data_IF_014443600528
#
_entry.id   IF_014443600528
#
_cell.length_a   1.000
_cell.length_b   1.000
_cell.length_c   1.000
_cell.angle_alpha   90.00
_cell.angle_beta   90.00
_cell.angle_gamma   90.00
#
_symmetry.space_group_name_H-M   'P 1'
#
loop_
_entity.id
_entity.type
_entity.pdbx_description
1 polymer ?
#
# COMPACT_ATOMS: atom_id res chain seq x y z
N UNK A 1 17.02 27.18 13.55
CA UNK A 1 16.41 25.99 13.55
C UNK A 1 17.02 25.52 12.86
N UNK A 2 16.78 24.51 13.03
CA UNK A 2 17.44 22.67 12.07
C UNK A 2 16.58 22.89 10.84
N UNK A 3 17.17 22.34 9.80
CA UNK A 3 15.65 22.11 8.59
C UNK A 3 15.12 21.29 8.93
N UNK A 4 15.37 20.42 9.51
CA UNK A 4 14.32 19.41 10.62
C UNK A 4 13.06 19.83 10.65
N UNK A 5 13.36 20.46 11.62
CA UNK A 5 11.99 21.52 12.12
C UNK A 5 10.69 21.95 11.48
N UNK A 6 11.14 22.27 10.18
CA UNK A 6 10.22 22.59 8.91
C UNK A 6 9.17 21.25 8.09
N UNK A 7 9.87 20.38 8.86
CA UNK A 7 9.04 19.14 7.99
C UNK A 7 7.98 18.72 8.76
N UNK A 8 6.81 19.29 9.10
CA UNK A 8 5.71 18.66 9.06
C UNK A 8 4.83 17.89 7.89
N UNK A 9 3.79 17.57 8.52
CA UNK A 9 2.94 16.63 7.79
C UNK A 9 1.86 17.62 7.03
N UNK A 10 1.87 18.84 7.35
CA UNK A 10 0.92 19.61 6.63
C UNK A 10 1.75 20.04 5.59
N UNK A 11 3.69 20.32 5.97
CA UNK A 11 4.31 20.60 4.66
C UNK A 11 4.91 19.11 3.62
N UNK A 12 4.48 18.05 4.30
CA UNK A 12 4.79 17.20 3.41
C UNK A 12 3.51 16.75 2.69
N UNK A 13 2.08 17.19 2.93
CA UNK A 13 1.19 17.17 1.97
C UNK A 13 1.07 17.88 0.78
N UNK A 14 1.69 19.28 1.22
CA UNK A 14 1.75 20.36 0.03
C UNK A 14 2.66 20.52 -0.84
N UNK A 15 3.80 19.24 -0.46
CA UNK A 15 5.02 18.92 -1.16
C UNK A 15 4.16 17.75 -2.23
N UNK A 16 3.51 17.05 -1.77
CA UNK A 16 3.06 15.90 -2.16
C UNK A 16 1.72 16.31 -3.39
N UNK A 17 1.26 17.82 -2.96
CA UNK A 17 -0.19 17.87 -3.86
C UNK A 17 0.46 19.14 -5.18
N UNK A 18 1.69 19.07 -5.02
CA UNK A 18 2.07 19.94 -6.03
C UNK A 18 2.45 19.44 -7.57
N UNK A 19 1.99 20.51 -8.81
CA UNK A 19 1.45 19.84 -9.66
C UNK A 19 3.42 19.05 -10.30
N UNK A 20 4.54 19.52 -9.88
CA UNK A 20 5.87 18.96 -10.23
C UNK A 20 6.17 17.89 -9.79
N UNK A 21 5.73 17.62 -9.09
CA UNK A 21 5.35 16.04 -8.07
C UNK A 21 4.54 14.75 -9.18
N UNK A 22 5.56 13.94 -9.76
CA UNK A 22 5.44 12.92 -10.75
C UNK A 22 4.93 12.15 -9.49
N UNK A 23 3.46 12.14 -9.45
CA UNK A 23 2.97 10.56 -8.32
C UNK A 23 3.35 9.26 -9.37
N UNK A 24 3.82 8.91 -10.19
CA UNK A 24 4.24 7.70 -10.29
C UNK A 24 5.96 7.06 -9.48
N UNK A 25 6.46 8.19 -10.00
CA UNK A 25 7.67 8.57 -9.06
C UNK A 25 7.55 8.15 -7.73
N UNK A 26 6.95 8.84 -7.31
CA UNK A 26 6.40 8.55 -5.76
C UNK A 26 5.86 7.43 -5.59
N UNK A 27 5.17 7.30 -6.28
CA UNK A 27 4.63 5.85 -6.21
C UNK A 27 5.95 4.77 -5.50
N UNK A 28 6.69 4.45 -6.97
CA UNK A 28 7.27 3.86 -6.80
C UNK A 28 8.71 3.88 -5.96
N UNK A 29 9.16 5.42 -5.35
CA UNK A 29 9.65 5.25 -4.17
C UNK A 29 9.15 4.95 -2.73
N UNK A 30 8.00 5.27 -2.71
CA UNK A 30 7.06 4.26 -1.42
C UNK A 30 6.99 3.09 -1.67
N UNK A 31 6.86 2.51 -2.49
CA UNK A 31 7.24 0.92 -2.81
C UNK A 31 8.23 0.46 -2.39
N UNK A 32 9.81 1.13 -3.25
CA UNK A 32 10.86 0.72 -2.70
C UNK A 32 11.38 0.84 -1.14
N UNK A 33 10.44 1.75 -0.48
CA UNK A 33 10.71 1.66 0.83
C UNK A 33 10.11 1.05 1.66
N UNK A 34 8.82 0.33 1.21
CA UNK A 34 8.12 -0.58 1.67
C UNK A 34 8.72 -1.97 1.62
N UNK A 35 9.33 -2.17 0.39
CA UNK A 35 9.97 -3.16 0.39
C UNK A 35 11.56 -3.67 1.19
N UNK A 36 12.02 -2.17 1.05
CA UNK A 36 13.44 -2.47 0.86
C UNK A 36 14.03 -1.38 2.20
N UNK A 37 13.36 -0.57 2.38
CA UNK A 37 13.51 -0.05 3.94
C UNK A 37 13.91 -0.20 5.45
N UNK A 38 14.19 0.40 6.29
CA UNK A 38 14.52 -0.01 7.82
C UNK A 38 13.11 -0.34 8.07
N UNK A 39 13.09 -1.32 8.81
CA UNK A 39 11.69 -2.08 9.63
C UNK A 39 11.02 -0.86 10.11
N UNK A 40 11.50 0.00 10.87
CA UNK A 40 10.87 1.60 11.33
C UNK A 40 9.73 2.24 10.31
N UNK A 41 10.55 2.36 9.21
CA UNK A 41 9.83 3.20 7.69
C UNK A 41 8.92 2.07 7.78
N UNK A 42 9.30 0.88 6.95
CA UNK A 42 7.86 0.34 6.39
C UNK A 42 6.78 -0.09 7.73
N UNK A 43 7.06 0.20 8.50
CA UNK A 43 6.12 -0.23 9.91
C UNK A 43 5.21 1.36 9.97
N UNK A 44 5.99 2.00 9.56
CA UNK A 44 5.24 3.79 9.58
C UNK A 44 4.61 3.93 7.94
N UNK A 45 5.24 3.13 6.99
CA UNK A 45 4.21 3.40 5.32
C UNK A 45 2.79 2.40 5.54
N UNK A 46 3.20 1.01 6.12
CA UNK A 46 1.93 0.16 5.91
C UNK A 46 1.01 0.49 7.17
N UNK A 47 1.50 1.44 8.08
CA UNK A 47 -0.08 2.29 9.19
C UNK A 47 -0.34 2.66 8.31
N UNK A 48 0.24 3.65 7.80
CA UNK A 48 -0.38 5.15 6.87
C UNK A 48 -1.21 4.38 6.19
N UNK A 49 -0.79 3.55 5.45
CA UNK A 49 -1.13 3.17 4.10
C UNK A 49 -2.59 2.19 4.61
N UNK A 50 -3.13 1.55 5.78
CA UNK A 50 -4.05 1.33 6.27
C UNK A 50 -4.93 2.16 6.87
N UNK A 51 -4.34 2.88 7.51
CA UNK A 51 -5.40 4.29 7.34
C UNK A 51 -5.78 5.03 6.69
N UNK A 52 -4.73 4.88 5.38
CA UNK A 52 -5.60 5.66 3.88
C UNK A 52 -6.95 5.24 3.72
N UNK A 53 -6.28 3.76 3.42
CA UNK A 53 -7.07 2.50 3.09
C UNK A 53 -8.90 2.71 3.71
N UNK A 54 -8.29 2.97 5.07
CA UNK A 54 -10.26 2.86 5.71
C UNK A 54 -10.68 4.40 5.74
N UNK A 55 -9.76 5.12 5.64
CA UNK A 55 -10.44 6.49 5.43
C UNK A 55 -10.87 6.97 3.66
N UNK A 56 -10.32 6.37 2.67
CA UNK A 56 -10.71 6.38 1.24
C UNK A 56 -11.74 5.18 0.86
N UNK A 57 -11.95 4.32 1.50
CA UNK A 57 -12.58 3.05 1.14
C UNK A 57 -13.45 2.39 2.20
N UNK A 58 -14.20 2.99 2.57
CA UNK A 58 -14.86 2.54 3.88
C UNK A 58 -15.62 1.48 3.86
N UNK A 59 -15.95 1.39 2.77
CA UNK A 59 -16.52 -0.05 2.74
C UNK A 59 -15.77 -1.05 2.66
N UNK A 60 -14.35 -1.25 2.44
CA UNK A 60 -13.60 -2.29 2.22
C UNK A 60 -13.53 -3.15 4.00
N UNK A 61 -13.78 -4.19 4.10
CA UNK A 61 -13.52 -5.05 5.31
C UNK A 61 -12.78 -5.75 4.94
N UNK A 62 -11.78 -6.09 6.26
CA UNK A 62 -10.54 -6.74 5.86
C UNK A 62 -11.50 -8.41 6.00
N UNK A 63 -10.60 -9.47 5.81
CA UNK A 63 -11.60 -10.48 6.24
C UNK A 63 -11.20 -11.17 6.96
N UNK A 64 -9.52 -10.93 7.28
CA UNK A 64 -9.07 -11.33 8.73
C UNK A 64 -8.08 -10.51 8.68
N UNK A 65 -6.95 -10.79 9.97
CA UNK A 65 -5.50 -10.20 10.17
C UNK A 65 -4.67 -11.52 9.95
N UNK A 66 -3.46 -10.89 9.96
CA UNK A 66 -2.25 -12.05 9.36
C UNK A 66 -1.58 -11.76 10.86
N UNK A 67 -0.94 -12.68 10.82
CA UNK A 67 -0.41 -13.18 12.23
C UNK A 67 0.42 -11.85 12.86
N UNK A 68 1.32 -11.14 12.20
CA UNK A 68 1.71 -10.12 12.35
C UNK A 68 0.90 -8.77 12.11
N UNK A 69 -0.82 -9.11 11.88
CA UNK A 69 -1.33 -7.22 12.74
C UNK A 69 -1.74 -6.38 10.79
N UNK A 70 -1.02 -7.58 9.78
CA UNK A 70 -1.53 -6.73 8.68
C UNK A 70 -3.84 -7.53 8.09
N UNK A 71 -4.04 -6.24 7.47
CA UNK A 71 -5.04 -6.99 7.12
C UNK A 71 -5.28 -7.15 6.06
N UNK A 72 -6.03 -8.96 5.93
CA UNK A 72 -6.08 -9.47 4.49
C UNK A 72 -7.23 -9.40 3.87
N UNK A 73 -7.54 -8.71 2.39
CA UNK A 73 -8.61 -8.49 1.73
C UNK A 73 -8.84 -9.20 1.10
N UNK A 74 -10.41 -9.94 0.33
CA UNK A 74 -10.84 -10.52 -0.79
C UNK A 74 -10.43 -9.88 -1.73
N UNK A 75 -9.56 -10.96 -2.64
CA UNK A 75 -9.44 -10.25 -3.67
C UNK A 75 -10.80 -9.79 -5.35
N UNK A 76 -11.85 -10.33 -5.02
CA UNK A 76 -13.07 -9.70 -5.97
C UNK A 76 -13.56 -8.59 -4.88
N UNK A 77 -13.50 -8.44 -3.70
CA UNK A 77 -14.22 -7.31 -3.00
C UNK A 77 -13.32 -5.82 -3.28
N UNK A 78 -11.58 -6.61 -3.04
CA UNK A 78 -10.88 -5.32 -3.37
C UNK A 78 -11.18 -4.06 -5.08
N UNK A 79 -10.91 -5.59 -5.59
CA UNK A 79 -10.97 -5.16 -7.32
C UNK A 79 -12.36 -4.48 -7.46
N UNK A 80 -13.53 -4.68 -7.12
CA UNK A 80 -15.06 -4.04 -6.79
C UNK A 80 -14.91 -2.58 -5.89
N UNK A 81 -14.20 -2.31 -5.24
CA UNK A 81 -13.95 -1.27 -4.66
C UNK A 81 -12.81 -0.53 -4.96
N UNK A 82 -11.73 -0.71 -5.98
CA UNK A 82 -11.14 -0.11 -7.02
C UNK A 82 -11.93 0.03 -7.96
N UNK A 83 -12.96 -0.35 -8.56
CA UNK A 83 -13.59 0.25 -9.89
C UNK A 83 -12.90 -0.88 -11.01
N UNK A 84 -12.47 -1.71 -10.37
CA UNK A 84 -11.66 -3.06 -12.00
C UNK A 84 -11.89 -4.34 -11.41
N UNK A 85 -11.43 -5.06 -12.60
CA UNK A 85 -12.27 -6.34 -12.61
C UNK A 85 -10.92 -7.33 -12.00
N UNK A 86 -11.55 -8.41 -11.36
CA UNK A 86 -10.56 -9.30 -10.68
C UNK A 86 -9.43 -9.46 -11.58
N UNK A 87 -10.12 -9.85 -13.22
CA UNK A 87 -8.59 -10.55 -13.78
C UNK A 87 -7.70 -9.44 -14.14
N UNK A 88 -7.77 -8.34 -13.36
CA UNK A 88 -6.97 -6.92 -13.59
C UNK A 88 -6.04 -6.53 -12.58
N UNK A 89 -7.17 -6.64 -11.30
CA UNK A 89 -6.28 -6.91 -10.11
C UNK A 89 -5.41 -8.22 -10.34
N UNK A 90 -5.68 -9.28 -10.29
CA UNK A 90 -5.12 -10.59 -10.15
C UNK A 90 -3.53 -10.69 -11.23
N UNK A 91 -3.71 -9.58 -12.24
CA UNK A 91 -2.52 -9.63 -13.26
C UNK A 91 -1.77 -8.52 -12.48
N UNK A 92 -1.96 -7.28 -11.67
CA UNK A 92 -1.53 -6.25 -11.45
C UNK A 92 -0.84 -7.16 -10.21
N UNK A 93 -1.28 -7.29 -9.06
CA UNK A 93 -0.52 -8.52 -8.34
C UNK A 93 0.72 -9.34 -8.58
N UNK A 94 0.52 -10.09 -9.21
CA UNK A 94 1.39 -10.78 -10.21
C UNK A 94 2.43 -10.14 -10.88
N UNK A 95 2.08 -9.39 -11.71
CA UNK A 95 3.46 -8.17 -12.17
C UNK A 95 4.04 -7.82 -10.99
N UNK A 96 3.25 -7.12 -9.63
CA UNK A 96 4.03 -6.96 -8.90
C UNK A 96 5.21 -7.58 -8.04
N UNK A 97 4.85 -9.06 -8.26
CA UNK A 97 5.08 -10.23 -7.34
C UNK A 97 6.38 -10.60 -8.20
N UNK A 98 6.42 -10.67 -9.80
CA UNK A 98 7.22 -10.72 -10.58
C UNK A 98 9.02 -10.36 -10.62
N UNK A 99 8.54 -8.79 -10.02
CA UNK A 99 9.01 -7.47 -10.36
C UNK A 99 9.88 -7.11 -9.03
N UNK A 100 9.37 -7.59 -7.87
CA UNK A 100 10.31 -7.61 -6.15
C UNK A 100 10.33 -9.19 -5.81
N UNK A 101 10.03 -10.26 -6.43
CA UNK A 101 9.96 -11.49 -5.45
C UNK A 101 9.78 -11.93 -4.01
N UNK A 102 9.44 -10.91 -3.63
CA UNK A 102 9.14 -10.55 -2.17
C UNK A 102 8.28 -10.85 -1.44
N UNK A 103 7.26 -10.38 -2.29
CA UNK A 103 5.72 -10.41 -1.68
C UNK A 103 4.87 -11.74 -2.10
N UNK A 104 4.74 -12.48 -1.18
CA UNK A 104 4.17 -13.82 -0.88
C UNK A 104 2.20 -13.02 -0.46
N UNK A 105 2.36 -12.32 -1.87
CA UNK A 105 0.85 -11.88 -1.39
C UNK A 105 -0.17 -12.62 -1.45
N UNK A 106 0.04 -13.83 -1.99
CA UNK A 106 -0.94 -14.79 -1.69
C UNK A 106 -0.75 -15.98 -0.67
N UNK A 107 -1.50 -15.79 0.51
CA UNK A 107 -1.32 -16.73 1.62
C UNK A 107 -1.13 -18.47 0.93
N UNK A 108 -0.16 -19.30 1.25
CA UNK A 108 0.27 -20.61 0.51
C UNK A 108 -1.25 -21.56 0.91
N UNK A 109 -1.91 -21.15 1.49
CA UNK A 109 -3.41 -21.18 2.33
C UNK A 109 -4.38 -21.59 2.05
N UNK A 110 -4.54 -20.04 1.03
CA UNK A 110 -5.71 -19.46 0.93
C UNK A 110 -6.16 -18.87 -0.67
N UNK A 111 -5.90 -19.10 -1.59
CA UNK A 111 -6.04 -18.32 -3.23
C UNK A 111 -6.25 -17.53 -3.41
N UNK A 112 -7.10 -17.00 -2.13
CA UNK A 112 -7.90 -15.64 -2.96
C UNK A 112 -7.92 -14.45 -1.77
N UNK A 113 -7.01 -14.62 -1.01
CA UNK A 113 -6.21 -13.52 0.18
C UNK A 113 -5.35 -12.69 -0.09
N UNK A 114 -5.46 -11.21 -0.15
CA UNK A 114 -4.27 -10.77 -0.31
C UNK A 114 -4.09 -9.53 1.10
N UNK A 115 -2.54 -9.40 1.21
CA UNK A 115 -2.02 -8.38 2.30
C UNK A 115 -1.88 -7.30 1.72
#
# INVERSE_FOLDING_TARGET
MDAKDLWDLETALKVLAHDSVDSKLWAEAVEWLILYGPIEIRQLLLDASMTATISSFPELKPTHYSPDGQACYDLRELAGSLGINEEEARKILQQKEEEHKLLQMFNDDDTDTIH
#
